data_IF_053481800999
#
_entry.id   IF_053481800999
#
_cell.length_a   1.000
_cell.length_b   1.000
_cell.length_c   1.000
_cell.angle_alpha   90.00
_cell.angle_beta   90.00
_cell.angle_gamma   90.00
#
_symmetry.space_group_name_H-M   'P 1'
#
loop_
_entity.id
_entity.type
_entity.pdbx_description
1 polymer ?
#
# COMPACT_ATOMS: atom_id res chain seq x y z
N UNK A 1 23.76 5.64 -15.03
CA UNK A 1 24.05 5.49 -16.06
C UNK A 1 23.43 4.72 -17.13
N UNK A 2 23.12 3.40 -16.84
CA UNK A 2 22.64 2.53 -17.73
C UNK A 2 21.09 2.68 -18.06
N UNK A 3 20.25 2.96 -17.00
CA UNK A 3 18.74 4.00 -17.73
C UNK A 3 19.44 5.02 -18.50
N UNK A 4 19.70 5.94 -18.52
CA UNK A 4 20.43 6.59 -19.33
C UNK A 4 20.47 6.58 -20.55
N UNK A 5 21.41 5.39 -20.42
CA UNK A 5 21.81 5.06 -21.93
C UNK A 5 20.75 4.57 -22.96
N UNK A 6 20.10 3.39 -22.24
CA UNK A 6 18.66 2.85 -22.56
C UNK A 6 17.37 3.16 -22.80
N UNK A 7 17.43 4.18 -22.49
CA UNK A 7 16.19 5.14 -22.40
C UNK A 7 14.98 3.87 -22.38
N UNK A 8 14.83 3.42 -21.48
CA UNK A 8 13.59 2.54 -21.36
C UNK A 8 12.36 3.03 -21.36
N UNK A 9 11.25 2.61 -22.30
CA UNK A 9 10.16 3.07 -22.14
C UNK A 9 9.03 2.82 -20.72
N UNK A 10 9.07 1.68 -20.10
CA UNK A 10 8.73 1.35 -18.89
C UNK A 10 9.43 1.25 -17.75
N UNK A 11 9.20 2.04 -16.77
CA UNK A 11 9.79 1.93 -15.21
C UNK A 11 9.06 1.40 -13.95
N UNK A 12 9.23 0.25 -13.30
CA UNK A 12 8.92 0.07 -12.19
C UNK A 12 9.83 -0.15 -11.53
N UNK A 13 9.93 1.52 -10.44
CA UNK A 13 10.23 1.29 -8.55
C UNK A 13 9.75 1.49 -7.94
N UNK A 14 10.76 1.08 -6.68
CA UNK A 14 10.25 1.36 -5.63
C UNK A 14 10.41 2.40 -5.01
N UNK A 15 9.44 2.94 -3.64
CA UNK A 15 9.88 3.96 -3.31
C UNK A 15 11.46 4.34 -2.92
N UNK A 16 11.66 4.01 -2.35
CA UNK A 16 13.46 4.00 -2.30
C UNK A 16 13.89 4.46 -3.22
N UNK A 17 13.85 4.10 -4.32
CA UNK A 17 14.85 3.96 -5.93
C UNK A 17 14.13 5.76 -6.57
N UNK A 18 12.95 6.01 -6.13
CA UNK A 18 12.67 7.00 -6.46
C UNK A 18 13.72 8.08 -5.77
N UNK A 19 13.42 8.45 -4.37
CA UNK A 19 14.24 8.86 -3.80
C UNK A 19 15.45 9.25 -4.22
N UNK A 20 16.41 7.74 -4.10
CA UNK A 20 17.87 8.55 -4.69
C UNK A 20 18.05 8.50 -5.88
N UNK A 21 17.18 8.39 -6.64
CA UNK A 21 16.80 9.28 -8.39
C UNK A 21 16.93 10.54 -7.94
N UNK A 22 15.96 11.33 -6.83
CA UNK A 22 15.76 13.12 -6.68
C UNK A 22 16.69 13.52 -6.26
N UNK A 23 17.39 12.78 -5.32
CA UNK A 23 18.47 13.04 -4.27
C UNK A 23 19.77 12.82 -5.71
N UNK A 24 19.61 12.52 -6.36
CA UNK A 24 21.58 12.05 -7.27
C UNK A 24 21.74 13.06 -7.99
N UNK A 25 22.80 13.38 -8.01
CA UNK A 25 23.71 14.78 -8.58
C UNK A 25 23.88 14.31 -10.00
N UNK A 26 23.75 12.70 -10.59
CA UNK A 26 24.37 12.28 -11.41
C UNK A 26 23.40 12.35 -12.69
N UNK A 27 22.01 12.83 -12.70
CA UNK A 27 21.10 13.03 -13.40
C UNK A 27 21.18 14.79 -13.69
N UNK A 28 21.44 15.20 -15.06
CA UNK A 28 21.69 16.30 -15.48
C UNK A 28 20.37 17.01 -15.27
N UNK A 29 20.14 18.16 -15.01
CA UNK A 29 19.01 18.98 -14.35
C UNK A 29 17.80 19.18 -16.00
N UNK A 30 18.64 19.33 -17.04
CA UNK A 30 17.87 19.29 -18.14
C UNK A 30 17.67 17.78 -19.13
N UNK A 31 18.23 16.57 -18.17
CA UNK A 31 17.91 15.12 -18.72
C UNK A 31 16.41 15.06 -19.07
N UNK A 32 16.42 14.92 -20.54
CA UNK A 32 15.14 14.41 -21.25
C UNK A 32 14.96 13.11 -21.03
N UNK A 33 13.80 12.94 -19.93
CA UNK A 33 13.16 11.72 -20.11
C UNK A 33 11.46 11.22 -20.61
N UNK A 34 11.69 12.14 -21.62
CA UNK A 34 10.28 11.42 -22.40
C UNK A 34 9.84 10.46 -23.11
N UNK A 35 11.09 9.71 -22.99
CA UNK A 35 11.34 8.50 -23.41
C UNK A 35 10.17 7.30 -22.49
N UNK A 36 9.78 7.88 -20.93
CA UNK A 36 9.41 7.12 -20.43
C UNK A 36 7.68 7.49 -20.73
N UNK A 37 6.89 6.26 -20.97
CA UNK A 37 5.41 5.91 -21.39
C UNK A 37 5.02 5.52 -19.93
N UNK A 38 5.67 4.86 -18.90
CA UNK A 38 4.24 4.18 -18.17
C UNK A 38 5.84 4.18 -16.78
N UNK A 39 5.51 4.76 -15.39
CA UNK A 39 5.70 4.80 -14.48
C UNK A 39 5.14 3.72 -13.45
N UNK A 40 6.00 2.50 -13.35
CA UNK A 40 5.28 2.22 -11.93
C UNK A 40 5.85 1.81 -10.62
N UNK A 41 4.83 2.55 -9.47
CA UNK A 41 5.20 1.72 -8.03
C UNK A 41 5.18 0.68 -7.39
N UNK A 42 5.78 -0.09 -6.45
CA UNK A 42 5.31 -1.22 -5.99
C UNK A 42 5.82 -1.90 -4.69
N UNK A 43 6.09 -2.78 -4.43
CA UNK A 43 6.51 -3.39 -2.94
C UNK A 43 6.36 -2.65 -1.70
N UNK A 44 5.71 -1.11 -2.15
CA UNK A 44 5.87 -0.68 -0.69
C UNK A 44 4.40 0.73 -0.72
N UNK A 45 4.00 0.93 -0.16
CA UNK A 45 3.06 2.07 0.09
C UNK A 45 3.95 3.44 -0.06
N UNK A 46 3.32 4.00 -0.54
CA UNK A 46 3.86 5.23 -1.19
C UNK A 46 2.21 6.17 -1.03
N UNK A 47 2.58 7.72 0.01
CA UNK A 47 2.05 8.42 0.64
C UNK A 47 1.87 9.44 -0.75
N UNK A 48 0.36 10.37 -0.56
CA UNK A 48 0.03 11.01 -1.50
C UNK A 48 1.06 12.04 -1.65
N UNK A 49 1.56 12.53 -0.75
CA UNK A 49 2.57 13.80 -0.68
C UNK A 49 4.17 13.14 -1.56
N UNK A 50 4.49 12.24 -1.28
CA UNK A 50 5.83 11.12 -1.96
C UNK A 50 5.36 11.18 -3.30
N UNK A 51 4.14 10.61 -3.66
CA UNK A 51 3.43 10.33 -4.94
C UNK A 51 3.95 11.70 -5.65
N UNK A 52 3.21 12.76 -4.93
CA UNK A 52 2.85 14.27 -5.91
C UNK A 52 4.91 15.14 -5.71
N UNK A 53 5.57 14.69 -5.07
CA UNK A 53 6.96 14.84 -5.12
C UNK A 53 7.90 13.86 -6.12
N UNK A 54 7.45 12.87 -6.30
CA UNK A 54 7.73 11.65 -7.54
C UNK A 54 7.88 12.08 -8.88
N UNK A 55 6.44 12.40 -9.24
CA UNK A 55 5.74 12.92 -10.44
C UNK A 55 6.18 14.40 -10.88
N UNK A 56 6.26 15.23 -9.48
CA UNK A 56 6.95 16.80 -9.92
C UNK A 56 7.97 16.73 -10.58
N UNK A 57 9.20 15.42 -9.99
CA UNK A 57 10.66 15.57 -10.01
C UNK A 57 10.74 14.65 -12.03
N UNK A 58 9.57 14.03 -12.07
CA UNK A 58 9.75 13.26 -13.45
C UNK A 58 9.28 14.18 -14.24
N UNK A 59 8.10 14.70 -14.32
CA UNK A 59 7.14 15.92 -14.97
C UNK A 59 8.86 17.35 -15.22
N UNK A 60 9.14 17.47 -14.17
CA UNK A 60 10.60 18.58 -14.55
C UNK A 60 11.87 17.99 -15.90
N UNK A 61 11.59 16.50 -15.87
CA UNK A 61 12.55 15.50 -16.26
C UNK A 61 11.25 15.47 -17.74
N UNK A 62 10.25 16.13 -18.14
CA UNK A 62 9.25 16.04 -19.63
C UNK A 62 9.01 14.71 -19.12
N UNK A 63 8.40 14.22 -18.41
CA UNK A 63 7.50 12.36 -18.62
C UNK A 63 6.20 13.13 -18.05
N UNK A 64 5.57 12.82 -19.16
CA UNK A 64 4.22 12.87 -19.42
C UNK A 64 3.29 11.95 -18.38
N UNK A 65 3.94 10.38 -18.20
CA UNK A 65 3.32 9.29 -17.35
C UNK A 65 2.80 9.87 -15.85
N UNK A 66 1.76 9.14 -15.51
CA UNK A 66 1.38 9.26 -14.10
C UNK A 66 1.95 8.08 -13.53
N UNK A 67 2.20 8.28 -12.18
CA UNK A 67 2.58 7.29 -11.07
C UNK A 67 1.45 6.85 -11.03
N UNK A 68 1.62 5.26 -11.21
CA UNK A 68 0.53 4.18 -10.60
C UNK A 68 0.87 3.01 -10.05
N UNK A 69 0.40 2.62 -9.02
CA UNK A 69 0.82 1.25 -8.39
C UNK A 69 0.35 0.13 -8.65
N UNK A 70 1.22 -0.90 -8.66
CA UNK A 70 0.87 -2.13 -8.39
C UNK A 70 0.99 -3.12 -7.20
N UNK A 71 0.54 -4.10 -7.47
CA UNK A 71 0.33 -4.77 -5.92
C UNK A 71 0.94 -6.50 -6.21
N UNK A 72 1.23 -7.03 -5.71
CA UNK A 72 1.70 -8.40 -5.74
C UNK A 72 2.95 -8.64 -4.37
N UNK A 73 2.88 -10.44 -4.27
CA UNK A 73 3.85 -10.87 -3.49
C UNK A 73 4.41 -12.15 -4.06
N UNK A 74 5.44 -12.65 -3.54
CA UNK A 74 6.13 -13.71 -4.26
C UNK A 74 5.22 -15.24 -4.92
N UNK A 75 4.47 -14.83 -3.13
CA UNK A 75 4.00 -16.16 -3.65
C UNK A 75 2.65 -16.09 -4.72
N UNK A 76 2.36 -14.95 -5.61
CA UNK A 76 1.84 -14.61 -6.96
C UNK A 76 2.56 -14.62 -7.88
N UNK A 77 4.22 -15.28 -7.49
CA UNK A 77 5.26 -15.23 -8.22
C UNK A 77 5.43 -13.67 -8.95
N UNK A 78 5.04 -12.40 -8.92
CA UNK A 78 5.05 -10.83 -8.95
C UNK A 78 3.97 -10.05 -8.92
N UNK A 79 3.04 -9.32 -9.19
CA UNK A 79 2.08 -8.75 -9.63
C UNK A 79 1.22 -9.19 -9.72
N UNK A 80 -0.14 -9.20 -8.88
CA UNK A 80 -1.70 -9.35 -8.77
C UNK A 80 -2.33 -8.68 -9.49
N UNK A 81 -1.77 -6.96 -9.60
CA UNK A 81 -2.69 -6.10 -9.91
C UNK A 81 -1.54 -5.13 -11.07
N UNK A 82 -2.18 -4.84 -11.99
CA UNK A 82 -1.17 -3.61 -13.00
C UNK A 82 -1.61 -2.62 -12.29
N UNK A 83 -0.26 -1.73 -12.51
CA UNK A 83 0.04 -0.53 -12.47
C UNK A 83 -1.00 0.32 -13.43
N UNK A 84 -2.01 1.10 -13.67
CA UNK A 84 -2.93 1.59 -14.04
C UNK A 84 -2.59 3.21 -14.40
N UNK A 85 -2.29 4.13 -15.29
CA UNK A 85 -2.30 5.51 -14.94
C UNK A 85 -4.28 6.17 -14.70
N UNK A 86 -5.05 5.33 -15.16
CA UNK A 86 -6.06 5.82 -14.72
C UNK A 86 -6.42 6.06 -13.78
N UNK A 87 -5.95 4.82 -12.37
CA UNK A 87 -6.30 4.75 -11.06
C UNK A 87 -5.35 5.22 -10.51
N UNK A 88 -5.24 6.71 -9.48
CA UNK A 88 -4.50 7.73 -9.01
C UNK A 88 -3.90 6.64 -7.94
N UNK A 89 -2.96 7.06 -7.87
CA UNK A 89 -1.93 6.38 -5.98
C UNK A 89 -2.23 7.19 -5.05
N UNK A 90 -3.58 7.16 -4.67
CA UNK A 90 -3.98 7.18 -3.48
C UNK A 90 -5.39 6.49 -2.68
N UNK A 91 -5.36 6.55 -1.23
CA UNK A 91 -5.58 5.56 -0.15
C UNK A 91 -5.65 4.17 -0.18
N UNK A 92 -4.17 4.03 -0.50
CA UNK A 92 -3.80 2.30 -0.85
C UNK A 92 -4.53 1.55 -2.00
N UNK A 93 -4.55 2.13 -3.09
CA UNK A 93 -5.31 2.49 -4.37
C UNK A 93 -4.29 1.33 -5.18
N UNK A 94 -4.13 0.51 -5.64
CA UNK A 94 -3.12 -0.64 -6.42
C UNK A 94 -4.21 -0.91 -7.87
N UNK A 95 -5.25 -0.76 -7.97
CA UNK A 95 -5.58 -0.87 -9.37
C UNK A 95 -6.47 -1.92 -9.62
N UNK A 96 -6.63 -2.92 -11.16
CA UNK A 96 -7.30 -3.79 -10.99
C UNK A 96 -6.57 -4.94 -11.32
N UNK A 97 -7.09 -6.42 -11.11
CA UNK A 97 -6.92 -7.84 -10.86
C UNK A 97 -5.72 -7.57 -12.44
N UNK A 98 -4.82 -8.28 -12.41
CA UNK A 98 -4.18 -9.12 -13.80
C UNK A 98 -5.44 -9.58 -14.70
N UNK A 99 -4.98 -10.06 -15.83
CA UNK A 99 -5.77 -10.84 -16.63
C UNK A 99 -6.08 -12.28 -15.87
N UNK A 100 -6.70 -13.12 -15.98
CA UNK A 100 -6.51 -14.19 -15.22
C UNK A 100 -6.22 -14.32 -14.16
N UNK A 101 -6.03 -13.14 -13.14
CA UNK A 101 -6.39 -13.61 -11.67
C UNK A 101 -7.68 -12.82 -11.21
N UNK A 102 -7.87 -13.85 -10.41
CA UNK A 102 -9.46 -13.28 -9.84
C UNK A 102 -8.95 -12.58 -8.30
N UNK A 103 -9.53 -11.51 -7.93
CA UNK A 103 -8.79 -11.65 -6.33
C UNK A 103 -10.51 -10.67 -5.64
N UNK A 104 -10.63 -11.40 -4.52
CA UNK A 104 -11.79 -11.48 -3.45
C UNK A 104 -11.54 -11.28 -2.01
N UNK A 105 -12.12 -10.55 -1.52
CA UNK A 105 -12.32 -10.01 -0.19
C UNK A 105 -13.24 -10.90 0.50
N UNK A 106 -12.55 -11.82 1.58
CA UNK A 106 -13.10 -12.52 2.83
C UNK A 106 -13.19 -12.33 4.64
N UNK A 107 -13.99 -13.01 5.19
CA UNK A 107 -14.03 -12.61 6.45
C UNK A 107 -13.15 -13.71 6.77
N UNK A 108 -12.73 -13.94 8.56
CA UNK A 108 -12.24 -14.94 9.01
C UNK A 108 -12.80 -16.22 8.88
N UNK A 109 -13.66 -16.24 8.62
CA UNK A 109 -15.06 -17.55 8.35
C UNK A 109 -15.23 -18.00 7.08
N UNK A 110 -13.80 -17.37 6.07
CA UNK A 110 -13.92 -17.92 4.93
C UNK A 110 -15.18 -17.54 3.84
N UNK A 111 -15.94 -16.50 4.40
CA UNK A 111 -17.43 -16.08 3.66
C UNK A 111 -16.71 -15.01 2.77
N UNK A 112 -16.88 -14.85 1.26
CA UNK A 112 -16.73 -13.80 0.26
C UNK A 112 -17.48 -12.80 0.88
N UNK A 113 -17.01 -11.71 0.99
CA UNK A 113 -17.19 -10.10 1.40
C UNK A 113 -17.84 -9.14 0.02
N UNK A 114 -19.05 -8.42 0.23
CA UNK A 114 -19.26 -7.73 -0.91
C UNK A 114 -18.34 -6.37 -0.78
N UNK A 115 -18.86 -5.71 -2.74
CA UNK A 115 -17.80 -4.60 -2.89
C UNK A 115 -17.79 -3.68 -1.71
N UNK A 116 -17.24 -2.79 -1.19
CA UNK A 116 -16.84 -1.81 -0.56
C UNK A 116 -16.50 -2.51 1.20
N UNK A 117 -16.84 -3.95 1.43
CA UNK A 117 -16.96 -4.55 2.60
C UNK A 117 -14.98 -4.85 2.67
N UNK A 118 -14.32 -4.68 4.27
CA UNK A 118 -12.89 -4.91 4.67
C UNK A 118 -12.98 -6.25 5.00
N UNK A 119 -11.67 -6.53 4.72
CA UNK A 119 -11.58 -7.94 5.08
C UNK A 119 -10.10 -8.94 4.41
N UNK A 120 -9.94 -9.69 5.05
CA UNK A 120 -8.55 -10.25 3.99
C UNK A 120 -8.58 -10.41 1.92
N UNK A 121 -7.50 -9.76 1.71
CA UNK A 121 -7.41 -10.23 0.75
C UNK A 121 -7.00 -11.19 0.21
N UNK A 122 -8.01 -12.10 -0.57
CA UNK A 122 -7.36 -13.31 -1.46
C UNK A 122 -6.93 -12.78 -2.87
N UNK A 123 -6.58 -13.93 -3.21
CA UNK A 123 -6.08 -14.03 -4.87
C UNK A 123 -6.47 -15.86 -5.40
N UNK A 124 -6.25 -16.31 -6.81
CA UNK A 124 -6.65 -17.45 -7.40
C UNK A 124 -6.43 -17.23 -8.99
N UNK A 125 -5.32 -18.22 -8.85
CA UNK A 125 -5.02 -17.72 -10.64
C UNK A 125 -3.73 -18.86 -11.04
N UNK A 126 -3.13 -18.54 -12.04
CA UNK A 126 -2.04 -19.48 -12.37
C UNK A 126 -0.96 -19.09 -12.07
N UNK A 127 -0.63 -17.67 -11.14
CA UNK A 127 0.22 -17.39 -11.21
C UNK A 127 0.95 -17.61 -9.24
N UNK A 128 -0.25 -18.38 -9.04
CA UNK A 128 0.02 -19.05 -7.62
C UNK A 128 0.99 -19.84 -7.38
N UNK A 129 1.68 -19.64 -6.36
CA UNK A 129 2.94 -20.70 -5.89
C UNK A 129 2.20 -22.15 -6.12
N UNK A 130 3.07 -22.82 -5.66
CA UNK A 130 2.83 -24.27 -5.24
C UNK A 130 2.89 -24.63 -4.13
N UNK A 131 4.28 -24.14 -3.20
CA UNK A 131 4.38 -24.42 -2.23
C UNK A 131 5.08 -23.90 -1.63
N UNK A 132 5.55 -23.07 -0.21
CA UNK A 132 6.82 -22.73 0.21
C UNK A 132 8.15 -24.10 0.40
N UNK A 133 9.45 -23.34 0.39
CA UNK A 133 10.30 -24.45 0.34
C UNK A 133 10.90 -24.81 1.78
N UNK A 134 11.53 -25.77 2.10
CA UNK A 134 12.35 -25.51 3.57
C UNK A 134 11.60 -25.91 4.40
N UNK A 135 12.30 -26.39 5.51
CA UNK A 135 11.87 -27.09 7.31
C UNK A 135 10.00 -26.79 7.04
N UNK A 136 9.78 -25.37 7.27
CA UNK A 136 8.64 -24.65 7.65
C UNK A 136 7.82 -25.13 6.46
N UNK A 137 8.14 -25.38 5.04
CA UNK A 137 7.44 -25.09 3.92
C UNK A 137 5.99 -25.67 3.64
N UNK A 138 5.87 -26.88 4.40
CA UNK A 138 4.54 -27.44 4.06
C UNK A 138 3.67 -26.79 5.45
N UNK A 139 3.71 -26.20 6.51
CA UNK A 139 2.88 -25.37 7.40
C UNK A 139 2.76 -24.42 7.10
N UNK A 140 3.34 -23.16 6.24
CA UNK A 140 3.16 -22.01 6.10
C UNK A 140 2.41 -22.40 4.66
N UNK A 141 2.93 -23.32 4.05
CA UNK A 141 1.69 -23.85 2.76
C UNK A 141 0.02 -23.64 2.99
N UNK A 142 0.16 -24.65 4.29
CA UNK A 142 -0.90 -25.09 4.60
C UNK A 142 -2.27 -23.55 5.35
N UNK A 143 -1.27 -22.72 5.64
CA UNK A 143 -1.34 -21.67 6.27
C UNK A 143 -2.03 -20.43 5.64
N UNK A 144 -1.15 -20.37 3.79
CA UNK A 144 -1.16 -19.30 2.86
C UNK A 144 -2.25 -20.04 1.57
N UNK A 145 -2.14 -21.02 1.24
CA UNK A 145 -3.29 -21.75 0.17
C UNK A 145 -4.07 -22.33 0.71
N UNK A 146 -5.35 -22.04 0.92
CA UNK A 146 -6.27 -22.64 1.73
C UNK A 146 -7.93 -22.89 0.89
N UNK A 147 -7.84 -24.05 0.88
CA UNK A 147 -9.40 -24.69 0.05
C UNK A 147 -10.34 -23.90 0.62
N UNK A 148 -11.61 -23.05 0.22
CA UNK A 148 -12.32 -22.32 0.60
C UNK A 148 -13.99 -23.49 0.16
N UNK A 149 -15.06 -22.88 0.95
CA UNK A 149 -15.87 -23.72 0.29
C UNK A 149 -16.68 -23.81 -1.25
N UNK A 150 -16.39 -22.83 -1.95
CA UNK A 150 -16.39 -22.50 -3.55
C UNK A 150 -15.83 -23.28 -4.29
N UNK A 151 -14.85 -24.56 -3.55
CA UNK A 151 -14.26 -25.60 -4.29
C UNK A 151 -12.57 -24.70 -4.63
N UNK A 152 -12.45 -23.69 -4.83
CA UNK A 152 -10.95 -23.45 -5.18
C UNK A 152 -10.36 -22.96 -4.03
N UNK A 153 -8.61 -23.35 -4.45
CA UNK A 153 -7.74 -22.73 -3.36
C UNK A 153 -7.51 -21.34 -3.95
N UNK A 154 -7.30 -20.52 -2.28
CA UNK A 154 -7.05 -19.27 -2.31
C UNK A 154 -5.88 -18.76 -1.76
N UNK A 155 -5.02 -18.43 -2.78
CA UNK A 155 -3.58 -17.42 -1.70
C UNK A 155 -4.25 -16.36 -0.43
N UNK A 156 -4.84 -16.29 0.55
CA UNK A 156 -4.49 -15.23 1.57
C UNK A 156 -3.39 -14.84 1.20
N UNK A 157 -3.15 -13.59 1.72
CA UNK A 157 -2.31 -12.67 1.10
C UNK A 157 -1.67 -12.43 2.55
N UNK A 158 -2.50 -12.32 3.64
CA UNK A 158 -2.47 -11.37 4.97
C UNK A 158 -2.24 -9.85 4.79
N UNK A 159 -3.14 -9.51 4.09
CA UNK A 159 -3.06 -7.94 3.81
C UNK A 159 -5.14 -7.84 3.79
N UNK A 160 -5.14 -6.58 4.96
CA UNK A 160 -6.70 -5.85 4.85
C UNK A 160 -7.11 -5.65 3.54
N UNK A 161 -8.04 -5.13 2.90
CA UNK A 161 -8.37 -4.51 1.92
C UNK A 161 -10.11 -4.46 1.83
N UNK A 162 -10.15 -4.05 0.60
CA UNK A 162 -11.72 -3.86 0.15
C UNK A 162 -11.70 -4.09 -1.04
N UNK A 163 -12.63 -4.18 -1.90
CA UNK A 163 -12.72 -3.98 -3.50
C UNK A 163 -13.73 -3.09 -3.54
N UNK A 164 -13.84 -1.96 -4.77
CA UNK A 164 -15.01 -0.96 -4.93
C UNK A 164 -16.10 -1.39 -5.95
N UNK A 165 -17.45 -1.10 -6.02
CA UNK A 165 -17.97 -1.39 -7.31
C UNK A 165 -17.42 -1.47 -8.61
N UNK A 166 -16.68 -0.78 -9.04
CA UNK A 166 -15.59 -0.67 -10.34
C UNK A 166 -14.74 -2.10 -10.19
N UNK A 167 -14.57 -2.92 -9.00
CA UNK A 167 -13.27 -4.11 -9.59
C UNK A 167 -11.93 -3.48 -8.95
N UNK A 168 -11.68 -2.05 -8.22
CA UNK A 168 -10.69 -1.41 -8.04
C UNK A 168 -10.22 -2.08 -6.56
N UNK A 169 -9.20 -2.61 -6.49
CA UNK A 169 -8.33 -3.10 -5.05
C UNK A 169 -7.90 -2.14 -4.27
N UNK A 170 -8.19 -1.85 -2.99
CA UNK A 170 -7.86 -0.95 -2.13
C UNK A 170 -7.21 -1.17 -0.87
N UNK A 171 -5.50 -1.64 -0.51
CA UNK A 171 -5.06 -1.94 0.40
C UNK A 171 -5.14 -1.01 1.46
N UNK A 172 -5.68 -1.71 3.23
CA UNK A 172 -5.46 -1.16 4.58
C UNK A 172 -4.43 -0.76 4.91
N UNK A 173 -3.79 -2.04 5.25
CA UNK A 173 -2.65 -2.39 5.84
C UNK A 173 -2.65 -4.21 6.27
N UNK A 174 -1.42 -4.53 6.86
CA UNK A 174 -1.20 -5.58 6.71
C UNK A 174 -1.36 -6.75 8.28
N UNK A 175 -1.60 -8.09 7.96
CA UNK A 175 -1.55 -8.57 9.38
C UNK A 175 -2.84 -8.71 10.22
N UNK A 176 -3.34 -9.12 11.07
CA UNK A 176 -4.13 -9.20 11.73
C UNK A 176 -4.94 -7.89 12.02
N UNK A 177 -6.02 -7.74 12.83
CA UNK A 177 -6.94 -6.76 12.50
C UNK A 177 -6.74 -6.29 14.06
N UNK A 178 -5.96 -5.18 14.42
CA UNK A 178 -5.99 -4.22 15.71
C UNK A 178 -6.82 -3.56 15.81
N UNK A 179 -7.45 -3.72 17.18
CA UNK A 179 -8.52 -3.32 17.69
C UNK A 179 -8.52 -2.04 18.95
N UNK A 180 -9.02 -1.00 18.54
CA UNK A 180 -9.09 0.16 20.26
C UNK A 180 -10.25 0.63 20.03
N UNK A 181 -10.43 1.32 21.48
CA UNK A 181 -11.67 1.95 21.12
C UNK A 181 -12.92 1.51 21.18
N UNK A 182 -13.41 0.36 20.84
CA UNK A 182 -14.29 -0.02 19.35
C UNK A 182 -14.60 -0.20 18.32
N UNK A 183 -13.06 0.81 17.82
CA UNK A 183 -12.77 0.36 15.89
C UNK A 183 -12.17 -0.53 15.51
N UNK A 184 -11.52 -0.72 14.43
CA UNK A 184 -10.75 -1.56 13.86
C UNK A 184 -9.58 -0.04 13.08
N UNK A 185 -8.18 -0.75 13.85
CA UNK A 185 -7.30 0.62 12.86
C UNK A 185 -6.50 -0.18 12.01
N UNK A 186 -6.75 0.24 10.65
CA UNK A 186 -6.19 0.12 9.43
C UNK A 186 -4.96 1.68 9.45
N UNK A 187 -3.97 0.59 9.54
CA UNK A 187 -2.37 1.54 9.52
C UNK A 187 -2.01 2.29 8.05
N UNK A 188 -2.24 1.69 7.44
CA UNK A 188 -2.19 2.36 5.85
C UNK A 188 -3.20 3.57 5.65
N UNK A 189 -4.56 3.24 6.21
CA UNK A 189 -5.66 4.64 5.88
C UNK A 189 -5.25 5.51 7.21
N UNK A 190 -5.18 5.01 8.21
CA UNK A 190 -4.33 6.52 9.44
C UNK A 190 -3.36 7.04 8.89
N UNK A 191 -2.72 6.41 8.72
CA UNK A 191 -1.13 7.19 7.37
C UNK A 191 -1.75 8.22 6.66
N UNK A 192 -2.23 7.64 5.86
CA UNK A 192 -2.63 8.55 4.54
C UNK A 192 -3.59 9.77 5.17
N UNK A 193 -4.00 9.77 6.13
CA UNK A 193 -5.21 10.40 6.74
C UNK A 193 -4.12 11.61 7.97
N UNK A 194 -2.98 11.14 8.25
CA UNK A 194 -2.21 12.01 8.98
C UNK A 194 -1.80 12.61 8.57
N UNK A 195 -1.27 12.16 7.13
CA UNK A 195 -0.05 12.24 6.22
C UNK A 195 -0.61 14.30 5.66
N UNK A 196 -2.05 13.61 5.33
CA UNK A 196 -2.61 15.07 5.07
C UNK A 196 -2.80 15.93 5.85
N UNK A 197 -2.47 16.26 7.45
CA UNK A 197 -2.62 16.82 8.29
C UNK A 197 -1.72 18.19 7.75
N UNK A 198 -2.00 19.84 7.86
CA UNK A 198 -1.15 20.64 7.60
C UNK A 198 0.02 21.25 8.66
N UNK A 199 1.36 20.36 8.26
CA UNK A 199 2.04 20.65 9.25
C UNK A 199 3.12 19.30 9.53
N UNK A 200 2.38 18.64 8.76
CA UNK A 200 2.75 17.04 9.07
C UNK A 200 3.72 16.44 7.73
N UNK A 201 4.84 16.71 7.70
CA UNK A 201 6.11 16.34 6.54
C UNK A 201 6.46 14.53 6.32
N UNK A 202 5.76 13.84 7.44
CA UNK A 202 5.88 12.53 7.00
C UNK A 202 5.31 11.74 8.68
N UNK A 203 5.08 10.51 8.80
CA UNK A 203 4.78 9.48 9.78
C UNK A 203 4.57 8.35 9.80
N UNK A 204 4.56 7.67 10.99
CA UNK A 204 3.80 6.24 10.72
C UNK A 204 3.35 6.16 11.85
N UNK A 205 2.03 4.84 11.79
CA UNK A 205 1.89 4.31 13.48
C UNK A 205 2.38 3.31 13.63
N UNK A 206 2.47 2.97 14.89
CA UNK A 206 2.70 1.55 15.81
C UNK A 206 2.12 1.48 16.61
N UNK A 207 1.04 -0.11 17.02
CA UNK A 207 0.36 -0.25 17.41
C UNK A 207 1.05 -1.19 18.77
N UNK A 208 0.77 -0.70 19.95
CA UNK A 208 1.10 -1.59 21.01
C UNK A 208 0.40 -2.03 21.54
N UNK A 209 0.46 -3.56 21.89
CA UNK A 209 -0.64 -3.74 22.34
C UNK A 209 -0.82 -3.45 23.91
N UNK A 210 -2.06 -3.27 24.30
CA UNK A 210 -2.47 -2.95 25.73
C UNK A 210 -2.23 -3.29 26.60
N UNK A 211 -1.72 -3.44 27.49
CA UNK A 211 -1.60 -4.06 29.23
C UNK A 211 -2.58 -4.07 29.63
N UNK A 212 -4.11 -3.32 29.55
CA UNK A 212 -4.90 -3.89 30.46
C UNK A 212 -5.75 -4.15 29.70
N UNK A 213 -5.86 -4.07 28.75
CA UNK A 213 -7.11 -5.42 27.56
C UNK A 213 -6.22 -5.76 26.81
N UNK A 214 -5.72 -7.22 26.55
CA UNK A 214 -4.93 -7.94 25.85
C UNK A 214 -5.70 -8.04 24.60
N UNK A 215 -6.93 -7.80 24.32
CA UNK A 215 -7.44 -7.50 22.86
C UNK A 215 -7.61 -6.60 22.07
N UNK A 216 -6.86 -5.00 22.81
CA UNK A 216 -6.73 -3.78 22.14
C UNK A 216 -4.87 -3.62 21.92
N UNK A 217 -5.14 -2.50 21.06
CA UNK A 217 -3.77 -1.97 21.06
C UNK A 217 -3.77 -1.26 20.72
N UNK A 218 -2.67 -0.06 21.63
CA UNK A 218 -2.59 1.88 21.74
C UNK A 218 -2.13 2.17 20.74
N UNK A 219 -2.58 3.04 19.46
CA UNK A 219 -2.02 3.41 18.46
C UNK A 219 -1.12 4.63 18.88
N UNK A 220 0.07 4.60 18.35
CA UNK A 220 1.31 5.59 18.47
C UNK A 220 1.71 6.25 17.13
N UNK A 221 1.56 7.55 16.94
CA UNK A 221 2.06 8.09 15.99
C UNK A 221 3.54 8.72 15.91
N UNK A 222 4.19 8.31 15.19
CA UNK A 222 5.68 8.79 15.34
C UNK A 222 5.40 10.22 13.64
N UNK A 223 5.67 11.35 14.34
CA UNK A 223 5.43 12.59 13.11
C UNK A 223 6.71 13.25 13.18
N UNK A 224 7.12 13.83 11.71
CA UNK A 224 8.40 14.61 11.20
C UNK A 224 7.69 15.69 10.83
N UNK A 225 7.41 16.80 11.58
CA UNK A 225 6.86 17.81 11.48
C UNK A 225 7.94 18.84 10.14
N UNK A 226 6.94 19.42 9.00
CA UNK A 226 7.53 20.26 8.09
C UNK A 226 7.94 21.66 8.58
N UNK A 227 7.82 21.86 9.84
CA UNK A 227 7.91 23.20 10.52
C UNK A 227 7.00 24.44 9.99
N UNK A 228 6.36 24.06 9.35
CA UNK A 228 4.82 25.45 9.25
C UNK A 228 3.98 25.63 10.41
N UNK A 229 3.76 24.41 10.57
CA UNK A 229 2.78 24.35 12.22
C UNK A 229 3.52 23.87 13.61
N UNK A 230 3.12 24.04 14.90
CA UNK A 230 3.66 23.06 15.70
C UNK A 230 2.88 22.32 16.13
N UNK A 231 3.18 21.46 17.14
CA UNK A 231 2.81 19.83 17.53
C UNK A 231 1.52 20.59 17.96
N UNK A 232 1.25 21.08 19.06
CA UNK A 232 -0.35 21.19 19.52
C UNK A 232 -1.42 21.37 18.10
N UNK A 233 -0.65 22.32 17.00
CA UNK A 233 -1.90 22.93 16.33
C UNK A 233 -2.07 21.39 15.02
N UNK A 234 -0.89 20.57 15.06
CA UNK A 234 -0.92 19.18 14.33
C UNK A 234 -1.61 18.06 15.13
N UNK A 235 -1.51 18.08 16.35
CA UNK A 235 -2.69 17.59 17.32
C UNK A 235 -3.99 18.10 17.14
N UNK A 236 -4.37 19.35 16.86
CA UNK A 236 -5.31 19.45 16.36
C UNK A 236 -6.27 18.92 15.09
N UNK A 237 -5.18 19.41 14.50
CA UNK A 237 -5.38 18.78 12.85
C UNK A 237 -5.61 16.75 12.64
N UNK A 238 -4.84 16.33 13.79
CA UNK A 238 -4.91 15.25 13.74
C UNK A 238 -6.54 14.66 14.01
N UNK A 239 -6.83 15.59 15.43
CA UNK A 239 -8.49 15.05 16.03
C UNK A 239 -9.70 15.13 15.00
N UNK A 240 -9.00 15.76 14.09
CA UNK A 240 -9.86 16.67 13.07
C UNK A 240 -10.23 15.59 11.87
N UNK A 241 -8.79 15.06 11.86
CA UNK A 241 -8.92 14.02 10.44
C UNK A 241 -9.38 12.41 10.59
N UNK A 242 -8.90 12.04 12.20
CA UNK A 242 -8.96 10.54 12.32
C UNK A 242 -10.34 10.32 13.26
N UNK A 243 -10.54 9.36 12.98
CA UNK A 243 -11.98 8.61 14.57
C UNK A 243 -11.14 8.71 15.50
N UNK A 244 -12.32 8.88 16.93
CA UNK A 244 -11.72 8.66 17.79
C UNK A 244 -10.89 7.42 18.59
N UNK A 245 -11.05 6.71 17.79
CA UNK A 245 -10.23 5.23 18.15
C UNK A 245 -9.26 5.08 17.06
N UNK A 246 -8.89 5.96 16.20
CA UNK A 246 -7.56 6.08 15.33
C UNK A 246 -6.94 7.03 16.21
N UNK A 247 -7.18 7.89 17.13
CA UNK A 247 -6.48 9.18 17.70
C UNK A 247 -5.53 8.58 18.51
N UNK A 248 -4.23 8.62 18.24
CA UNK A 248 -2.75 8.29 18.77
C UNK A 248 -2.88 8.43 20.45
N UNK A 249 -2.21 8.03 21.15
CA UNK A 249 -2.64 8.37 22.86
C UNK A 249 -1.30 9.09 22.93
N UNK A 250 -0.16 9.29 21.62
CA UNK A 250 0.87 9.47 22.39
C UNK A 250 1.42 10.27 20.69
#
# INVERSE_FOLDING_TARGET
IAFMEQKPNFWALVPMLCEMLMKSDRIPEDYDMSHLRTLGTGAEAMNERKTQEVEAFFHKHKVTATLSAGYGQSEGCSNFTLPNPMFPLVDGCVGMPMPATVMSVFSDDLEELSYGEIGELCMTGPAMMLHYGGWMGAEMTERTLINHPDGKCWLHTGDKAYINEHGIVYILGRGTTKRYGGGELYMMRMETKAVRVPGVADGFFCFVPDQEHEEYFLPYFYVILDGTKTLDEVKAGLADALEDYEYPVE
#
